data_IF_498733742932
#
_entry.id   IF_498733742932
#
_cell.length_a   1.000
_cell.length_b   1.000
_cell.length_c   1.000
_cell.angle_alpha   90.00
_cell.angle_beta   90.00
_cell.angle_gamma   90.00
#
_symmetry.space_group_name_H-M   'P 1'
#
loop_
_entity.id
_entity.type
_entity.pdbx_description
1 polymer ?
#
# COMPACT_ATOMS: atom_id res chain seq x y z
N UNK A 1 17.36 -8.31 12.82
CA UNK A 1 16.08 -7.48 13.39
C UNK A 1 16.59 -7.49 15.34
N UNK A 2 16.61 -5.83 16.00
CA UNK A 2 16.48 -6.00 17.23
C UNK A 2 15.32 -6.42 17.47
N UNK A 3 14.73 -7.70 18.14
CA UNK A 3 13.68 -7.54 18.86
C UNK A 3 12.94 -6.21 19.53
N UNK A 4 11.99 -5.93 19.51
CA UNK A 4 11.29 -4.90 20.43
C UNK A 4 11.02 -5.49 21.60
N UNK A 5 11.73 -5.11 22.81
CA UNK A 5 11.54 -5.79 23.64
C UNK A 5 10.03 -5.66 24.23
N UNK A 6 9.75 -4.83 23.86
CA UNK A 6 7.44 -5.17 24.04
C UNK A 6 7.09 -5.64 23.46
N UNK A 7 7.20 -6.06 22.21
CA UNK A 7 6.30 -6.97 21.16
C UNK A 7 7.21 -8.42 21.43
N UNK A 8 8.16 -8.52 22.28
CA UNK A 8 9.09 -10.07 22.36
C UNK A 8 8.01 -11.08 22.82
N UNK A 9 7.16 -10.56 24.09
CA UNK A 9 6.15 -11.44 24.93
C UNK A 9 4.43 -11.38 24.20
N UNK A 10 4.54 -10.92 23.18
CA UNK A 10 3.43 -11.46 22.44
C UNK A 10 2.87 -13.03 21.86
N UNK A 11 1.74 -13.54 22.59
CA UNK A 11 1.43 -14.78 21.45
C UNK A 11 1.43 -14.82 20.21
N UNK A 12 1.50 -15.61 19.67
CA UNK A 12 1.66 -15.94 18.42
C UNK A 12 -0.26 -15.81 17.72
N UNK A 13 0.01 -14.84 16.68
CA UNK A 13 -1.34 -14.47 16.38
C UNK A 13 -1.90 -15.58 15.18
N UNK A 14 -3.22 -16.09 15.20
CA UNK A 14 -3.93 -17.42 15.16
C UNK A 14 -4.07 -16.93 13.32
N UNK A 15 -3.92 -16.58 12.64
CA UNK A 15 -4.12 -16.38 11.17
C UNK A 15 -2.99 -15.77 10.50
N UNK A 16 -2.53 -14.47 10.55
CA UNK A 16 -1.80 -13.81 10.00
C UNK A 16 -0.89 -13.39 10.86
N UNK A 17 0.31 -13.53 10.76
CA UNK A 17 1.78 -13.65 12.00
C UNK A 17 2.07 -12.60 11.46
N UNK A 18 2.23 -11.67 10.63
CA UNK A 18 3.24 -10.70 10.53
C UNK A 18 2.83 -9.98 8.61
N UNK A 19 3.04 -8.82 8.86
CA UNK A 19 3.21 -8.11 7.25
C UNK A 19 4.46 -7.90 6.79
N UNK A 20 4.68 -8.64 5.72
CA UNK A 20 5.80 -8.98 4.52
C UNK A 20 5.93 -7.51 4.03
N UNK A 21 6.95 -6.78 4.36
CA UNK A 21 7.21 -5.30 3.69
C UNK A 21 8.42 -5.24 2.57
N UNK A 22 9.16 -6.80 2.57
CA UNK A 22 10.51 -6.84 1.68
C UNK A 22 10.29 -7.45 0.24
N UNK A 23 10.48 -6.72 -0.54
CA UNK A 23 10.50 -7.26 -2.05
C UNK A 23 8.79 -7.36 -2.55
N UNK A 24 8.49 -6.07 -2.13
CA UNK A 24 7.02 -6.08 -2.47
C UNK A 24 6.32 -5.21 -3.38
N UNK A 25 6.91 -3.90 -3.52
CA UNK A 25 7.18 -2.78 -4.77
C UNK A 25 7.43 -3.95 -6.01
N UNK A 26 7.27 -3.84 -7.31
CA UNK A 26 7.65 -4.33 -8.66
C UNK A 26 8.67 -3.42 -9.17
N UNK A 27 9.08 -2.32 -7.85
CA UNK A 27 9.53 -1.22 -9.11
C UNK A 27 10.50 -0.12 -8.03
N UNK A 28 10.97 1.18 -8.33
CA UNK A 28 11.50 2.26 -7.64
C UNK A 28 10.23 3.00 -7.32
N UNK A 29 10.74 3.45 -5.94
CA UNK A 29 9.45 4.26 -5.66
C UNK A 29 10.23 5.67 -5.16
N UNK A 30 11.72 5.89 -5.79
CA UNK A 30 12.78 6.76 -5.78
C UNK A 30 12.15 7.73 -6.77
N UNK A 31 11.39 8.02 -7.68
CA UNK A 31 10.90 8.78 -8.68
C UNK A 31 9.38 9.25 -8.09
N UNK A 32 9.12 9.29 -7.00
CA UNK A 32 7.41 9.86 -6.67
C UNK A 32 7.80 10.79 -6.20
N UNK A 33 9.09 11.70 -7.20
CA UNK A 33 9.43 13.13 -7.18
C UNK A 33 7.96 13.67 -8.13
N UNK A 34 7.63 14.96 -7.59
CA UNK A 34 6.65 15.97 -8.38
C UNK A 34 6.97 16.12 -9.84
N UNK A 35 8.17 15.42 -10.68
CA UNK A 35 8.23 15.86 -11.67
C UNK A 35 8.86 15.04 -12.89
N UNK A 36 8.27 13.68 -12.64
CA UNK A 36 8.12 12.82 -13.13
C UNK A 36 7.71 12.63 -14.63
N UNK A 37 8.52 12.27 -15.60
CA UNK A 37 8.18 12.36 -17.49
C UNK A 37 7.46 10.78 -17.31
N UNK A 38 6.10 10.85 -18.29
CA UNK A 38 4.80 9.88 -18.17
C UNK A 38 5.99 8.41 -18.53
N UNK A 39 6.79 9.01 -19.88
CA UNK A 39 7.70 8.02 -20.17
C UNK A 39 8.67 6.56 -19.68
N UNK A 40 8.53 7.22 -18.23
CA UNK A 40 9.45 6.18 -17.07
C UNK A 40 8.75 5.90 -16.52
N UNK A 41 7.41 5.23 -16.46
CA UNK A 41 6.11 4.52 -15.80
C UNK A 41 6.21 3.21 -15.94
N UNK A 42 5.81 2.15 -14.95
CA UNK A 42 5.68 0.69 -15.10
C UNK A 42 4.45 0.72 -16.16
N UNK A 43 3.58 1.18 -16.13
CA UNK A 43 1.97 0.53 -16.75
C UNK A 43 1.71 2.68 -17.52
N UNK A 44 1.89 2.23 -18.62
CA UNK A 44 1.54 3.77 -19.26
C UNK A 44 -0.06 3.63 -19.23
N UNK A 45 -0.58 2.77 -19.27
CA UNK A 45 -2.36 2.59 -19.39
C UNK A 45 -2.99 2.98 -18.04
N UNK A 46 -2.19 2.90 -17.30
CA UNK A 46 -2.88 3.09 -15.70
C UNK A 46 -3.49 4.56 -16.19
N UNK A 47 -4.55 4.88 -15.41
CA UNK A 47 -5.64 6.13 -15.24
C UNK A 47 -4.76 6.95 -14.21
N UNK A 48 -3.61 6.89 -13.42
CA UNK A 48 -3.01 7.64 -12.96
C UNK A 48 -1.94 8.14 -13.26
N UNK A 49 -1.90 7.50 -14.60
CA UNK A 49 -0.22 8.45 -15.30
C UNK A 49 -0.67 9.87 -15.57
N UNK A 50 -1.64 10.57 -15.86
CA UNK A 50 -1.91 11.63 -16.02
C UNK A 50 -2.59 12.78 -14.91
N UNK A 51 -2.77 11.65 -13.90
CA UNK A 51 -3.09 12.45 -12.67
C UNK A 51 -2.10 13.07 -11.91
N UNK A 52 -1.97 14.55 -11.64
CA UNK A 52 -1.22 15.17 -11.33
C UNK A 52 -0.91 14.60 -9.62
N UNK A 53 0.59 14.33 -9.27
CA UNK A 53 0.67 13.55 -8.20
C UNK A 53 0.27 14.18 -6.74
N UNK A 54 -0.06 15.48 -6.57
CA UNK A 54 -0.91 16.42 -5.31
C UNK A 54 -2.03 15.69 -5.38
N UNK A 55 -2.59 14.88 -5.89
CA UNK A 55 -4.30 14.42 -5.79
C UNK A 55 -4.12 13.07 -5.35
N UNK A 56 -2.81 12.34 -5.38
CA UNK A 56 -2.58 10.83 -4.65
C UNK A 56 -2.88 10.53 -3.40
N UNK A 57 -3.78 9.77 -2.83
CA UNK A 57 -3.99 9.27 -1.40
C UNK A 57 -2.93 9.57 -0.79
N UNK A 58 -2.76 10.71 0.24
CA UNK A 58 -1.82 11.43 1.10
C UNK A 58 -2.66 11.46 2.83
N UNK A 59 -2.60 11.20 3.56
CA UNK A 59 -2.16 11.16 4.90
C UNK A 59 -1.60 12.25 5.28
N UNK A 60 -1.80 13.23 6.24
CA UNK A 60 -1.05 13.99 6.75
C UNK A 60 -1.14 14.12 8.32
N UNK A 61 0.02 14.07 8.96
CA UNK A 61 -0.20 13.98 10.62
C UNK A 61 1.29 15.51 11.10
N UNK A 62 1.24 15.34 12.04
CA UNK A 62 2.32 15.72 12.96
C UNK A 62 3.57 14.79 12.76
N UNK A 63 2.67 13.88 12.80
CA UNK A 63 3.96 12.79 13.91
C UNK A 63 4.71 12.13 12.64
N UNK A 64 4.01 11.81 11.06
CA UNK A 64 3.97 11.48 10.21
C UNK A 64 3.41 11.74 8.51
N UNK A 65 4.05 11.91 7.69
CA UNK A 65 2.69 11.73 6.43
C UNK A 65 3.05 10.63 6.07
N UNK A 66 2.07 10.04 5.00
CA UNK A 66 1.78 8.86 4.01
C UNK A 66 1.64 9.43 2.68
N UNK A 67 1.91 8.93 1.94
CA UNK A 67 1.17 9.01 -0.01
C UNK A 67 1.12 7.26 -0.55
N UNK A 68 0.42 7.17 -0.93
CA UNK A 68 0.50 5.73 -1.47
C UNK A 68 -0.11 6.13 -3.19
N UNK A 69 0.83 5.28 -3.95
CA UNK A 69 1.54 5.37 -5.19
C UNK A 69 0.75 4.04 -5.83
N UNK A 70 -0.46 3.77 -6.76
CA UNK A 70 -0.30 2.61 -7.61
C UNK A 70 1.39 2.36 -8.40
N UNK A 71 1.13 0.80 -8.30
CA UNK A 71 2.13 0.21 -8.88
C UNK A 71 2.81 0.42 -10.43
N UNK A 72 1.87 1.17 -11.55
CA UNK A 72 1.80 1.16 -12.72
C UNK A 72 2.35 2.75 -12.67
N UNK A 73 2.36 3.48 -11.70
CA UNK A 73 3.27 4.82 -11.62
C UNK A 73 5.30 4.52 -11.28
N UNK A 74 5.14 3.43 -10.51
CA UNK A 74 6.67 3.07 -10.44
C UNK A 74 7.41 2.55 -11.44
N UNK A 75 8.34 3.51 -11.36
CA UNK A 75 9.37 3.77 -12.18
C UNK A 75 10.44 2.55 -12.32
N UNK A 76 10.56 1.83 -13.60
CA UNK A 76 11.57 0.33 -13.69
C UNK A 76 13.40 1.03 -12.85
N UNK A 77 13.49 0.04 -12.67
CA UNK A 77 14.77 0.65 -11.41
C UNK A 77 15.49 0.28 -13.48
N UNK A 78 16.97 1.50 -13.10
CA UNK A 78 17.91 1.48 -14.04
C UNK A 78 18.88 -0.06 -13.73
N UNK A 79 19.29 -0.31 -12.79
CA UNK A 79 19.87 -1.32 -12.37
C UNK A 79 19.45 -2.89 -12.19
N UNK A 80 19.49 -3.50 -12.44
CA UNK A 80 18.79 -4.91 -12.27
C UNK A 80 19.24 -5.12 -10.79
N UNK A 81 18.39 -4.94 -10.09
CA UNK A 81 18.21 -5.14 -8.33
C UNK A 81 18.67 -6.65 -8.71
N UNK A 82 19.45 -7.06 -7.73
CA UNK A 82 19.59 -8.87 -7.30
C UNK A 82 18.31 -9.26 -7.38
N UNK A 83 18.41 -11.04 -8.79
CA UNK A 83 17.05 -11.51 -8.45
C UNK A 83 16.07 -11.96 -7.59
N UNK A 84 14.72 -11.98 -7.25
CA UNK A 84 14.19 -11.97 -8.61
C UNK A 84 13.50 -10.52 -8.75
N UNK A 85 13.15 -9.73 -9.83
CA UNK A 85 12.83 -8.47 -10.02
C UNK A 85 12.53 -8.57 -11.01
N UNK A 86 12.14 -9.29 -11.77
CA UNK A 86 11.44 -10.00 -13.26
C UNK A 86 10.27 -10.35 -12.43
N UNK A 87 9.44 -8.92 -11.97
CA UNK A 87 8.16 -9.60 -11.27
C UNK A 87 7.08 -8.55 -12.05
N UNK A 88 6.43 -9.94 -12.88
CA UNK A 88 5.40 -9.37 -14.23
C UNK A 88 4.61 -8.69 -12.55
N UNK A 89 4.12 -7.32 -13.18
CA UNK A 89 2.67 -6.51 -12.87
C UNK A 89 1.76 -6.97 -13.52
N UNK A 90 0.26 -6.86 -13.18
CA UNK A 90 -0.63 -6.87 -13.68
C UNK A 90 -1.28 -5.53 -14.13
N UNK A 91 -1.03 -5.06 -15.47
CA UNK A 91 -1.51 -3.73 -15.88
C UNK A 91 -3.11 -3.62 -16.02
N UNK A 92 -3.56 -2.27 -16.32
CA UNK A 92 -4.40 -1.66 -16.01
C UNK A 92 -5.37 -2.34 -16.70
N UNK A 93 -5.13 -2.27 -17.97
CA UNK A 93 -6.20 -2.60 -19.06
C UNK A 93 -6.04 -4.43 -19.15
N UNK A 94 -4.95 -5.36 -18.41
CA UNK A 94 -5.50 -6.39 -18.31
C UNK A 94 -6.48 -6.78 -17.02
N UNK A 95 -6.14 -5.92 -15.96
CA UNK A 95 -6.98 -6.24 -14.74
C UNK A 95 -8.78 -5.74 -15.28
N UNK A 96 -8.64 -4.38 -16.06
CA UNK A 96 -10.38 -4.36 -16.41
C UNK A 96 -11.04 -5.59 -17.21
N UNK A 97 -9.79 -5.99 -18.60
CA UNK A 97 -10.06 -6.60 -19.43
C UNK A 97 -10.99 -8.00 -18.59
N UNK A 98 -10.18 -8.53 -17.64
CA UNK A 98 -10.28 -9.53 -16.64
C UNK A 98 -11.54 -9.29 -15.71
N UNK A 99 -11.68 -7.93 -15.31
CA UNK A 99 -12.77 -7.66 -14.40
C UNK A 99 -14.09 -8.45 -15.75
N UNK A 100 -13.91 -7.60 -16.72
CA UNK A 100 -15.58 -7.87 -17.77
C UNK A 100 -15.49 -9.26 -18.12
N UNK A 101 -14.19 -10.28 -17.80
CA UNK A 101 -14.48 -11.70 -18.17
C UNK A 101 -15.08 -12.87 -17.02
N UNK A 102 -14.84 -11.66 -15.89
CA UNK A 102 -15.33 -12.84 -14.36
C UNK A 102 -16.81 -12.93 -14.61
N UNK A 103 -17.64 -14.12 -13.97
CA UNK A 103 -19.02 -14.45 -14.36
C UNK A 103 -19.53 -14.30 -13.23
N UNK A 104 -18.74 -14.16 -12.08
CA UNK A 104 -18.91 -12.89 -10.90
C UNK A 104 -19.72 -11.94 -11.27
N UNK A 105 -19.02 -10.74 -12.15
CA UNK A 105 -19.84 -9.67 -12.29
C UNK A 105 -21.35 -9.72 -12.82
N UNK A 106 -21.11 -10.84 -13.59
CA UNK A 106 -22.27 -10.96 -14.74
C UNK A 106 -23.85 -11.07 -13.30
N UNK A 107 -23.48 -11.34 -12.83
CA UNK A 107 -25.07 -11.68 -11.67
C UNK A 107 -25.59 -10.67 -10.75
N UNK A 108 -24.85 -9.52 -10.52
CA UNK A 108 -25.24 -8.41 -9.58
C UNK A 108 -25.48 -7.53 -10.44
N UNK A 109 -25.42 -7.16 -12.12
CA UNK A 109 -25.28 -5.94 -12.74
C UNK A 109 -24.20 -4.56 -12.24
N UNK A 110 -23.54 -4.99 -11.45
CA UNK A 110 -22.41 -3.97 -10.77
C UNK A 110 -21.21 -4.77 -11.11
N UNK A 111 -20.64 -3.76 -12.51
CA UNK A 111 -19.24 -3.85 -12.63
C UNK A 111 -18.37 -3.94 -11.54
N UNK A 112 -17.60 -4.85 -11.18
CA UNK A 112 -16.95 -4.98 -9.79
C UNK A 112 -15.44 -4.69 -10.32
N UNK A 113 -14.12 -3.84 -10.28
CA UNK A 113 -13.28 -4.15 -10.72
C UNK A 113 -12.70 -5.20 -9.86
N UNK A 114 -11.88 -6.05 -10.07
CA UNK A 114 -11.79 -7.60 -9.72
C UNK A 114 -10.33 -7.16 -9.11
N UNK A 115 -9.58 -7.86 -7.38
CA UNK A 115 -8.74 -7.31 -7.12
C UNK A 115 -7.18 -7.48 -8.06
N UNK A 116 -6.13 -6.59 -7.63
CA UNK A 116 -5.14 -6.50 -8.41
C UNK A 116 -4.16 -8.37 -7.50
N UNK A 117 -3.76 -8.80 -8.98
CA UNK A 117 -3.17 -9.91 -9.13
C UNK A 117 -1.06 -9.60 -8.17
N UNK A 118 -1.49 -10.26 -7.41
CA UNK A 118 -0.05 -9.73 -6.77
C UNK A 118 1.36 -10.96 -7.23
N UNK A 119 2.29 -10.90 -7.68
CA UNK A 119 3.42 -11.74 -8.15
C UNK A 119 4.21 -12.44 -7.31
N UNK A 120 3.51 -13.57 -6.74
CA UNK A 120 3.87 -15.01 -6.43
C UNK A 120 4.93 -15.11 -4.90
N UNK A 121 4.90 -13.86 -4.66
CA UNK A 121 6.40 -13.33 -2.85
C UNK A 121 5.67 -13.76 -1.75
N UNK A 122 4.53 -14.29 -1.91
CA UNK A 122 3.33 -15.03 -0.45
C UNK A 122 4.23 -15.53 0.43
N UNK A 123 4.84 -15.19 1.73
CA UNK A 123 5.11 -16.35 2.69
C UNK A 123 4.07 -16.79 3.08
N UNK A 124 3.76 -18.21 3.38
CA UNK A 124 2.55 -18.07 4.39
C UNK A 124 2.49 -17.83 5.74
N UNK A 125 1.23 -17.49 6.03
CA UNK A 125 1.21 -16.83 7.28
C UNK A 125 1.60 -15.42 7.23
N UNK A 126 1.88 -14.72 6.55
CA UNK A 126 2.14 -13.33 6.04
C UNK A 126 1.67 -12.86 5.09
N UNK A 127 1.69 -11.29 5.70
CA UNK A 127 0.07 -10.48 4.52
C UNK A 127 1.11 -9.69 3.63
N UNK A 128 1.41 -9.12 2.52
CA UNK A 128 2.41 -8.77 1.75
C UNK A 128 1.34 -7.32 1.57
N UNK A 129 2.81 -6.31 1.86
CA UNK A 129 2.44 -4.79 2.37
C UNK A 129 3.53 -4.20 1.48
N UNK A 130 3.82 -3.05 0.22
CA UNK A 130 4.49 -2.90 -0.60
C UNK A 130 4.64 -1.39 0.40
N UNK A 131 5.73 -1.29 1.00
CA UNK A 131 5.69 -0.09 2.30
C UNK A 131 7.79 0.42 1.86
N UNK A 132 7.46 1.83 1.50
CA UNK A 132 8.65 2.41 1.80
C UNK A 132 8.78 3.69 2.88
N UNK A 133 9.96 3.47 3.47
CA UNK A 133 10.07 4.84 4.35
C UNK A 133 11.16 5.28 4.16
N UNK A 134 10.93 6.71 4.46
CA UNK A 134 11.58 7.76 3.82
C UNK A 134 12.22 8.50 5.38
N UNK A 135 13.29 7.88 6.09
CA UNK A 135 13.59 8.64 7.18
C UNK A 135 14.84 9.39 6.59
N UNK A 136 14.51 10.38 6.62
CA UNK A 136 15.83 11.36 5.91
C UNK A 136 16.47 11.77 7.13
N UNK A 137 17.84 12.54 7.41
CA UNK A 137 19.06 13.05 8.06
C UNK A 137 18.10 13.75 8.81
N UNK A 138 17.57 15.08 7.68
CA UNK A 138 17.37 16.45 8.36
C UNK A 138 16.02 16.35 9.38
N UNK A 139 15.41 15.37 8.46
CA UNK A 139 13.75 15.28 9.24
C UNK A 139 13.90 14.55 10.61
N UNK A 140 14.89 13.69 10.69
CA UNK A 140 14.83 12.69 11.84
C UNK A 140 16.10 12.85 12.99
N UNK A 141 17.17 12.15 11.90
CA UNK A 141 18.51 12.20 13.06
C UNK A 141 19.80 11.60 11.66
N UNK A 142 20.94 12.39 12.23
CA UNK A 142 22.12 12.00 11.42
C UNK A 142 22.59 10.51 11.83
N UNK A 143 22.34 9.83 12.98
CA UNK A 143 22.25 8.72 13.51
C UNK A 143 21.74 7.54 13.08
N UNK A 144 21.98 6.66 11.76
CA UNK A 144 21.71 5.41 11.42
C UNK A 144 20.65 4.58 12.22
N UNK A 145 21.48 4.41 13.13
CA UNK A 145 20.22 3.56 14.71
C UNK A 145 19.18 3.93 14.88
N UNK A 146 19.02 5.34 15.06
CA UNK A 146 17.76 6.21 15.56
C UNK A 146 17.21 6.26 14.70
N UNK A 147 17.33 6.54 13.27
CA UNK A 147 16.66 6.32 11.84
C UNK A 147 16.01 4.76 11.68
N UNK A 148 16.87 3.71 12.15
CA UNK A 148 16.20 2.31 12.19
C UNK A 148 15.11 2.02 13.50
N UNK A 149 15.63 2.44 14.44
CA UNK A 149 14.47 2.48 15.71
C UNK A 149 12.87 3.47 15.01
N UNK A 150 13.20 4.34 14.71
CA UNK A 150 11.68 4.83 13.68
C UNK A 150 11.30 4.54 12.38
N UNK A 151 12.03 3.99 11.94
CA UNK A 151 11.33 2.85 10.98
C UNK A 151 10.62 1.77 11.24
N UNK A 152 11.66 0.89 11.87
CA UNK A 152 10.81 -0.40 12.69
C UNK A 152 9.79 -0.09 13.86
N UNK A 153 9.68 1.05 13.87
CA UNK A 153 8.36 1.65 15.23
C UNK A 153 7.10 1.41 13.89
N UNK A 154 7.67 2.76 13.30
CA UNK A 154 6.53 2.71 12.21
C UNK A 154 6.03 1.24 12.13
N UNK A 155 6.91 0.20 11.19
CA UNK A 155 6.23 -1.21 10.76
C UNK A 155 5.45 -1.95 11.68
N UNK A 156 6.33 -1.78 12.95
CA UNK A 156 5.66 -2.52 14.09
C UNK A 156 4.05 -2.05 14.73
N UNK A 157 4.01 -0.74 14.74
CA UNK A 157 2.75 -0.50 14.32
C UNK A 157 1.57 -0.77 13.23
N UNK A 158 2.47 -0.49 12.74
CA UNK A 158 1.63 -1.38 11.14
C UNK A 158 0.93 -2.42 11.59
N UNK A 159 2.12 -3.59 11.75
CA UNK A 159 1.54 -5.00 12.13
C UNK A 159 0.63 -4.81 13.37
N UNK A 160 1.01 -4.51 14.32
CA UNK A 160 0.25 -4.20 15.18
C UNK A 160 -1.28 -3.92 14.53
N UNK A 161 -1.63 -2.59 14.22
CA UNK A 161 -2.92 -2.54 13.36
C UNK A 161 -3.58 -3.22 12.75
N UNK A 162 -2.79 -3.45 11.92
CA UNK A 162 -3.64 -5.01 10.72
C UNK A 162 -3.58 -5.76 11.04
N UNK A 163 -2.64 -6.36 11.66
CA UNK A 163 -2.64 -8.05 12.01
C UNK A 163 -3.11 -8.56 13.62
N UNK A 164 -3.34 -7.34 14.18
CA UNK A 164 -4.15 -7.82 15.77
C UNK A 164 -5.16 -7.27 15.91
N UNK A 165 -5.36 -6.53 14.84
CA UNK A 165 -6.67 -5.23 15.12
C UNK A 165 -6.16 -4.58 16.35
N UNK A 166 -5.00 -3.87 16.64
CA UNK A 166 -4.57 -3.19 17.67
C UNK A 166 -5.29 -1.78 18.17
N UNK A 167 -6.37 -1.55 19.76
CA UNK A 167 -6.88 -0.62 19.55
C UNK A 167 -6.78 -0.16 20.58
N UNK A 168 -6.66 1.03 21.22
CA UNK A 168 -6.51 2.07 22.38
C UNK A 168 -8.05 2.06 23.20
N UNK A 169 -8.20 1.24 24.19
CA UNK A 169 -9.05 1.91 25.06
C UNK A 169 -8.67 2.09 26.67
N UNK A 170 -9.14 2.75 27.27
CA UNK A 170 -8.86 3.28 28.56
C UNK A 170 -7.68 3.70 28.69
N UNK A 171 -6.60 4.13 27.37
CA UNK A 171 -5.25 4.65 27.56
C UNK A 171 -4.73 3.22 27.24
N UNK A 172 -5.17 2.09 27.43
CA UNK A 172 -4.32 0.67 27.38
C UNK A 172 -4.27 0.09 26.07
N UNK A 173 -3.43 -0.49 25.62
CA UNK A 173 -3.22 -1.79 24.25
C UNK A 173 -4.27 -2.69 24.24
N UNK A 174 -5.17 -2.79 23.38
CA UNK A 174 -5.63 -4.28 23.41
C UNK A 174 -5.84 -5.02 21.99
N UNK A 175 -4.97 -6.18 22.35
CA UNK A 175 -4.86 -6.72 20.85
C UNK A 175 -6.18 -7.31 20.52
N UNK A 176 -6.78 -7.26 19.48
CA UNK A 176 -7.76 -8.97 19.07
C UNK A 176 -7.14 -9.53 17.91
N UNK A 177 -7.20 -10.81 18.65
CA UNK A 177 -5.98 -11.88 17.95
C UNK A 177 -6.94 -12.66 16.71
N UNK A 178 -8.00 -12.38 16.61
CA UNK A 178 -8.93 -12.94 15.99
C UNK A 178 -9.30 -12.55 14.67
N UNK A 179 -9.41 -11.18 14.15
CA UNK A 179 -9.86 -10.13 13.11
C UNK A 179 -8.80 -9.51 12.90
N UNK A 180 -7.85 -9.77 11.85
CA UNK A 180 -6.93 -9.39 11.32
C UNK A 180 -7.62 -8.42 10.00
N UNK A 181 -7.20 -6.98 10.00
CA UNK A 181 -7.70 -6.23 9.17
C UNK A 181 -7.04 -5.96 7.67
N UNK A 182 -6.58 -7.11 7.04
CA UNK A 182 -6.23 -6.95 6.21
C UNK A 182 -6.50 -6.09 4.90
N UNK A 183 -8.05 -5.87 4.70
CA UNK A 183 -8.99 -5.11 3.88
C UNK A 183 -8.10 -4.40 4.08
N UNK A 184 -7.90 -3.19 4.97
CA UNK A 184 -6.91 -1.77 5.04
C UNK A 184 -5.64 -1.79 4.34
N UNK A 185 -5.03 -3.03 4.00
CA UNK A 185 -4.12 -2.55 2.80
C UNK A 185 -4.71 -2.91 0.65
N UNK A 186 -4.32 -1.72 0.31
CA UNK A 186 -4.58 -1.65 -1.01
C UNK A 186 -3.59 -2.67 -1.70
N UNK A 187 -4.13 -3.41 -2.45
CA UNK A 187 -2.92 -4.37 -2.85
C UNK A 187 -2.74 -3.48 -4.24
N UNK A 188 -1.98 -3.47 -4.75
CA UNK A 188 -1.35 -2.79 -6.08
C UNK A 188 -1.10 -1.34 -5.88
N UNK A 189 -0.83 -0.72 -4.34
CA UNK A 189 -0.29 0.30 -3.89
C UNK A 189 1.08 -0.17 -3.18
N UNK A 190 1.71 1.14 -3.48
CA UNK A 190 3.12 1.23 -2.47
C UNK A 190 2.81 2.43 -1.22
N UNK A 191 3.13 2.17 -0.29
CA UNK A 191 2.50 3.43 0.69
C UNK A 191 4.01 3.70 1.08
N UNK A 192 4.66 5.14 1.07
CA UNK A 192 5.82 6.03 1.22
C UNK A 192 5.56 6.93 2.95
N UNK A 193 5.92 6.36 3.54
CA UNK A 193 5.84 6.98 4.75
C UNK A 193 7.15 7.94 5.22
N UNK A 194 7.00 9.09 5.22
CA UNK A 194 7.63 10.32 6.00
C UNK A 194 7.49 10.59 7.56
N UNK A 195 8.31 10.09 8.50
CA UNK A 195 8.16 9.84 10.03
C UNK A 195 9.25 11.12 10.28
N UNK A 196 8.47 11.74 11.42
CA UNK A 196 9.26 12.61 12.32
C UNK A 196 10.24 11.93 13.34
N UNK A 197 10.93 12.91 13.76
CA UNK A 197 12.08 12.31 15.01
C UNK A 197 10.73 12.30 16.28
N UNK A 198 9.95 12.39 16.40
CA UNK A 198 8.59 12.20 17.76
C UNK A 198 8.06 11.03 17.52
N UNK A 199 8.35 9.96 16.53
CA UNK A 199 8.14 8.61 16.39
C UNK A 199 8.99 8.01 17.08
N UNK A 200 10.11 8.43 17.44
CA UNK A 200 11.24 7.67 18.05
C UNK A 200 10.96 7.55 19.63
N UNK A 201 10.05 8.67 20.13
CA UNK A 201 10.04 8.09 21.54
C UNK A 201 8.48 7.93 21.74
N UNK A 202 7.59 8.08 20.81
CA UNK A 202 6.07 8.56 20.74
C UNK A 202 5.39 6.74 21.15
N UNK A 203 4.94 6.52 22.70
CA UNK A 203 4.25 5.46 23.01
C UNK A 203 3.26 4.65 21.50
N UNK A 204 3.31 3.38 21.44
CA UNK A 204 2.35 2.44 20.44
C UNK A 204 1.06 2.97 20.45
N UNK A 205 0.46 3.43 22.51
CA UNK A 205 -1.30 3.67 22.69
C UNK A 205 -1.76 5.04 21.87
N UNK A 206 -0.33 6.00 21.16
CA UNK A 206 -0.27 7.11 20.62
C UNK A 206 -0.28 7.09 19.09
N UNK A 207 0.89 6.16 18.95
CA UNK A 207 0.92 5.95 17.37
C UNK A 207 -0.48 4.96 16.56
N UNK A 208 -0.51 3.63 17.07
CA UNK A 208 -1.47 2.92 16.69
C UNK A 208 -2.25 3.83 16.22
N UNK A 209 -3.54 4.36 16.84
CA UNK A 209 -4.39 5.30 16.34
C UNK A 209 -4.40 6.07 15.20
N UNK A 210 -3.23 6.73 15.22
CA UNK A 210 -2.60 7.48 13.95
C UNK A 210 -2.46 6.78 12.75
N UNK A 211 -1.71 5.44 12.99
CA UNK A 211 -1.56 4.87 12.60
C UNK A 211 -2.69 3.85 11.51
N UNK A 212 -3.72 4.04 12.19
CA UNK A 212 -4.86 2.99 11.82
C UNK A 212 -5.87 3.94 10.84
N UNK A 213 -6.25 5.40 11.73
CA UNK A 213 -6.72 6.24 10.80
C UNK A 213 -5.89 6.70 9.64
N UNK A 214 -4.60 7.06 9.37
CA UNK A 214 -4.14 7.28 7.52
C UNK A 214 -4.51 6.24 7.35
N UNK A 215 -4.25 4.39 7.50
CA UNK A 215 -4.70 3.31 6.91
C UNK A 215 -6.32 3.24 6.06
N UNK A 216 -6.89 3.93 7.34
CA UNK A 216 -8.17 3.68 6.83
C UNK A 216 -8.40 4.95 5.46
N UNK A 217 -8.06 6.50 5.63
CA UNK A 217 -8.40 7.60 4.97
C UNK A 217 -7.81 7.26 3.70
N UNK A 218 -6.74 6.72 3.29
CA UNK A 218 -5.67 5.87 2.17
C UNK A 218 -6.84 4.99 1.61
N UNK A 219 -7.20 4.39 2.28
CA UNK A 219 -7.71 3.24 1.45
C UNK A 219 -9.53 3.64 1.07
N UNK A 220 -10.40 4.98 1.53
CA UNK A 220 -11.07 5.20 1.61
C UNK A 220 -10.74 5.56 0.64
N UNK A 221 -10.18 6.72 -0.11
CA UNK A 221 -9.47 7.30 -1.35
C UNK A 221 -8.94 6.88 -1.98
N UNK A 222 -8.04 5.72 -2.52
CA UNK A 222 -7.79 4.63 -2.97
C UNK A 222 -9.03 3.98 -3.99
N UNK A 223 -10.19 3.05 -2.93
CA UNK A 223 -11.43 2.99 -3.49
C UNK A 223 -12.38 3.71 -4.22
N UNK A 224 -12.67 4.73 -3.86
CA UNK A 224 -12.97 5.76 -4.50
C UNK A 224 -12.04 6.31 -5.89
N UNK A 225 -11.05 6.09 -6.02
CA UNK A 225 -10.33 6.22 -6.95
C UNK A 225 -10.09 5.31 -8.33
N UNK A 226 -10.59 3.85 -7.64
CA UNK A 226 -10.60 2.62 -8.40
C UNK A 226 -11.83 2.78 -8.75
N UNK A 227 -12.92 3.05 -8.08
CA UNK A 227 -14.23 2.57 -9.18
C UNK A 227 -14.07 3.54 -9.89
N UNK A 228 -13.35 4.78 -9.76
CA UNK A 228 -14.23 5.98 -10.74
C UNK A 228 -13.20 5.97 -12.08
N UNK A 229 -11.84 5.07 -11.42
CA UNK A 229 -11.37 4.69 -13.17
C UNK A 229 -11.76 3.37 -13.44
N UNK A 230 -12.52 2.25 -12.92
CA UNK A 230 -12.72 1.01 -13.16
C UNK A 230 -14.19 1.41 -14.18
N UNK A 231 -15.02 2.03 -13.64
CA UNK A 231 -15.56 3.28 -14.50
C UNK A 231 -15.97 3.57 -15.60
N UNK A 232 -15.14 4.90 -15.67
CA UNK A 232 -14.75 4.89 -17.10
C UNK A 232 -14.24 4.03 -17.90
N UNK A 233 -13.27 2.84 -17.57
CA UNK A 233 -12.90 2.56 -18.16
C UNK A 233 -13.63 0.81 -18.93
N UNK A 234 -14.68 0.68 -18.41
CA UNK A 234 -15.50 -0.24 -18.70
C UNK A 234 -16.50 0.28 -19.86
N UNK A 235 -16.74 1.52 -18.99
CA UNK A 235 -17.74 2.27 -20.36
C UNK A 235 -16.67 2.72 -21.81
N UNK A 236 -15.72 3.31 -21.66
CA UNK A 236 -15.04 3.26 -22.66
C UNK A 236 -15.05 1.98 -23.52
N UNK A 237 -14.40 0.77 -22.92
CA UNK A 237 -14.83 -0.87 -23.45
C UNK A 237 -15.80 -1.38 -24.43
N UNK A 238 -17.10 -0.60 -23.07
CA UNK A 238 -18.23 -1.07 -23.80
C UNK A 238 -18.87 -0.41 -24.90
N UNK A 239 -18.37 0.85 -25.34
CA UNK A 239 -18.74 1.69 -26.38
C UNK A 239 -17.73 1.23 -27.40
N UNK A 240 -16.31 0.96 -27.34
CA UNK A 240 -15.45 0.70 -28.31
C UNK A 240 -16.07 -1.01 -29.19
N UNK A 241 -16.77 -1.42 -28.23
CA UNK A 241 -17.40 -3.05 -28.69
C UNK A 241 -18.76 -2.72 -29.34
N UNK A 242 -19.37 -1.97 -29.55
CA UNK A 242 -20.47 -1.52 -30.66
C UNK A 242 -20.45 -1.98 -31.94
N UNK A 243 -20.56 -2.74 -32.77
CA UNK A 243 -20.58 -2.31 -33.98
C UNK A 243 -21.17 -1.13 -34.74
N UNK A 244 -20.75 -0.31 -35.25
CA UNK A 244 -21.74 0.12 -36.25
C UNK A 244 -22.41 -0.84 -37.18
N UNK A 245 -23.88 -1.07 -36.57
CA UNK A 245 -24.97 -1.23 -37.52
C UNK A 245 -25.36 -0.40 -38.58
N UNK A 246 -25.06 -0.67 -39.71
CA UNK A 246 -25.65 0.31 -41.09
C UNK A 246 -26.56 -0.92 -41.29
#
# INVERSE_FOLDING_TARGET
MQKCKELSRLTKAAQISSLLFRKQSPASSSAIQPLQKAETVLDPSHPAVNLPRKFLPRFHDSVFSVTATPFGLLEPESIPCQPPFDIPIEKWAERISRSLSDPATDQLNRLMLAPVRLPKFQKYGRLPMSLVTVAGKKATSKKKVIRLRIINKVKNALNLAVTRAAEVKDGKLILDQELPRQNLICRGWTYTVYPSLEVYRMPFTELIPIVFQALQSIRQKVVEFENSWAHKSFVRQLLAYKPFVY
#
